data_IF_822919543437
#
_entry.id   IF_822919543437
#
_cell.length_a   1.000
_cell.length_b   1.000
_cell.length_c   1.000
_cell.angle_alpha   90.00
_cell.angle_beta   90.00
_cell.angle_gamma   90.00
#
_symmetry.space_group_name_H-M   'P 1'
#
loop_
_entity.id
_entity.type
_entity.pdbx_description
1 polymer ?
2 polymer ?
3 water ?
#
# COMPACT_ATOMS: atom_id res chain seq x y z
N UNK A 1 -26.51 -22.17 1.16
CA UNK A 1 -27.15 -21.06 0.47
C UNK A 1 -26.48 -19.70 0.79
N UNK A 2 -25.31 -19.70 1.45
CA UNK A 2 -24.71 -18.46 1.92
C UNK A 2 -23.20 -18.54 1.80
N UNK A 3 -22.60 -17.45 1.33
CA UNK A 3 -21.18 -17.22 1.48
C UNK A 3 -21.02 -15.91 2.23
N UNK A 4 -19.95 -15.79 3.00
CA UNK A 4 -19.56 -14.50 3.53
C UNK A 4 -18.48 -13.91 2.62
N UNK A 5 -18.69 -12.66 2.19
CA UNK A 5 -17.78 -11.99 1.27
C UNK A 5 -17.16 -10.83 2.01
N UNK A 6 -15.82 -10.78 1.99
CA UNK A 6 -15.03 -9.74 2.64
C UNK A 6 -14.00 -9.18 1.65
N UNK A 7 -14.02 -7.87 1.46
CA UNK A 7 -12.98 -7.15 0.73
C UNK A 7 -12.16 -6.35 1.73
N UNK A 8 -10.85 -6.62 1.73
CA UNK A 8 -9.89 -6.11 2.73
C UNK A 8 -8.84 -5.26 2.01
N UNK A 9 -8.74 -4.00 2.41
CA UNK A 9 -7.75 -3.07 1.90
C UNK A 9 -6.63 -2.92 2.92
N UNK A 10 -5.53 -2.25 2.57
CA UNK A 10 -4.40 -2.21 3.52
C UNK A 10 -4.78 -1.58 4.84
N UNK A 11 -5.72 -0.62 4.87
CA UNK A 11 -6.03 0.06 6.12
C UNK A 11 -7.29 -0.43 6.80
N UNK A 12 -8.14 -1.20 6.12
CA UNK A 12 -9.47 -1.46 6.67
C UNK A 12 -10.21 -2.51 5.83
N UNK A 13 -11.15 -3.18 6.46
CA UNK A 13 -12.10 -3.99 5.71
C UNK A 13 -13.11 -3.06 5.06
N UNK A 14 -13.20 -3.12 3.72
CA UNK A 14 -14.08 -2.26 2.95
C UNK A 14 -15.46 -2.89 2.78
N UNK A 15 -15.54 -4.21 2.67
CA UNK A 15 -16.81 -4.87 2.44
C UNK A 15 -16.90 -6.16 3.26
N UNK A 16 -18.05 -6.39 3.89
CA UNK A 16 -18.21 -7.59 4.70
C UNK A 16 -19.71 -7.88 4.82
N UNK A 17 -20.21 -8.87 4.06
CA UNK A 17 -21.65 -9.16 4.07
C UNK A 17 -21.90 -10.53 3.43
N UNK A 18 -23.04 -11.15 3.73
CA UNK A 18 -23.38 -12.39 3.05
C UNK A 18 -23.79 -12.15 1.60
N UNK A 19 -23.54 -13.16 0.77
CA UNK A 19 -23.87 -13.07 -0.63
C UNK A 19 -24.24 -14.46 -1.12
N UNK A 20 -25.12 -14.48 -2.12
CA UNK A 20 -25.45 -15.70 -2.85
C UNK A 20 -24.49 -15.95 -3.98
N UNK A 21 -23.89 -14.91 -4.54
CA UNK A 21 -23.07 -15.13 -5.72
C UNK A 21 -22.10 -13.97 -5.81
N UNK A 22 -20.83 -14.25 -6.20
CA UNK A 22 -19.85 -13.19 -6.40
C UNK A 22 -19.11 -13.46 -7.71
N UNK A 23 -18.94 -12.41 -8.49
CA UNK A 23 -18.17 -12.42 -9.74
C UNK A 23 -16.84 -11.72 -9.46
N UNK A 24 -15.74 -12.43 -9.70
CA UNK A 24 -14.40 -11.90 -9.39
C UNK A 24 -13.66 -11.56 -10.66
N UNK A 25 -13.00 -10.39 -10.69
CA UNK A 25 -12.25 -10.06 -11.89
C UNK A 25 -10.86 -10.69 -11.83
N UNK A 26 -10.77 -11.99 -12.11
CA UNK A 26 -9.47 -12.64 -12.09
C UNK A 26 -8.62 -12.22 -13.30
N UNK A 27 -7.29 -12.43 -13.21
CA UNK A 27 -6.42 -12.06 -14.33
C UNK A 27 -6.64 -12.92 -15.56
N UNK A 28 -7.35 -14.03 -15.44
CA UNK A 28 -7.70 -14.88 -16.57
C UNK A 28 -9.20 -14.84 -16.88
N UNK A 29 -9.94 -13.89 -16.34
CA UNK A 29 -11.35 -13.75 -16.72
C UNK A 29 -12.25 -13.59 -15.52
N UNK A 30 -13.50 -13.27 -15.83
CA UNK A 30 -14.50 -13.20 -14.78
C UNK A 30 -14.79 -14.60 -14.28
N UNK A 31 -14.67 -14.78 -12.98
CA UNK A 31 -14.95 -16.03 -12.30
C UNK A 31 -16.28 -15.92 -11.62
N UNK A 32 -17.11 -16.92 -11.78
CA UNK A 32 -18.39 -16.94 -11.11
C UNK A 32 -18.40 -17.89 -9.95
N UNK A 33 -18.65 -17.37 -8.75
CA UNK A 33 -18.62 -18.17 -7.55
C UNK A 33 -19.99 -18.27 -6.91
N UNK A 34 -20.45 -19.51 -6.74
CA UNK A 34 -21.65 -19.82 -5.96
C UNK A 34 -21.24 -20.56 -4.70
N UNK A 35 -22.22 -20.72 -3.81
CA UNK A 35 -22.04 -21.44 -2.56
C UNK A 35 -21.44 -22.81 -2.81
N UNK A 36 -20.72 -23.31 -1.78
CA UNK A 36 -20.13 -24.65 -1.73
C UNK A 36 -19.09 -24.84 -2.83
N UNK A 37 -18.36 -23.80 -3.18
CA UNK A 37 -17.30 -23.94 -4.16
C UNK A 37 -16.07 -24.57 -3.50
N UNK A 38 -15.35 -25.39 -4.28
CA UNK A 38 -14.08 -25.96 -3.81
C UNK A 38 -13.07 -24.84 -3.54
N UNK A 39 -12.14 -25.05 -2.62
CA UNK A 39 -11.15 -24.01 -2.30
C UNK A 39 -10.34 -23.60 -3.52
N UNK A 40 -10.07 -22.31 -3.63
CA UNK A 40 -9.47 -21.76 -4.83
C UNK A 40 -8.69 -20.52 -4.43
N UNK A 41 -7.56 -20.29 -5.11
CA UNK A 41 -6.77 -19.07 -4.97
C UNK A 41 -6.63 -18.47 -6.36
N UNK A 42 -6.82 -17.17 -6.49
CA UNK A 42 -6.72 -16.54 -7.81
C UNK A 42 -6.13 -15.15 -7.67
N UNK A 43 -5.34 -14.76 -8.68
CA UNK A 43 -5.01 -13.35 -8.85
C UNK A 43 -6.23 -12.56 -9.31
N UNK A 44 -6.24 -11.27 -8.95
CA UNK A 44 -7.28 -10.33 -9.36
C UNK A 44 -6.63 -9.18 -10.09
N UNK A 45 -7.17 -8.86 -11.26
CA UNK A 45 -6.73 -7.69 -11.98
C UNK A 45 -7.37 -6.45 -11.36
N UNK A 46 -6.93 -5.28 -11.79
CA UNK A 46 -7.70 -4.07 -11.54
C UNK A 46 -8.96 -4.12 -12.40
N UNK A 47 -10.14 -4.18 -11.78
CA UNK A 47 -11.38 -4.33 -12.54
C UNK A 47 -12.58 -4.34 -11.62
N UNK A 48 -13.69 -5.01 -11.98
CA UNK A 48 -14.92 -4.90 -11.21
C UNK A 48 -15.31 -6.28 -10.68
N UNK A 49 -15.68 -6.32 -9.43
CA UNK A 49 -16.30 -7.48 -8.85
C UNK A 49 -17.78 -7.18 -8.70
N UNK A 50 -18.58 -8.23 -8.60
CA UNK A 50 -20.00 -8.04 -8.36
C UNK A 50 -20.49 -9.01 -7.30
N UNK A 51 -21.44 -8.55 -6.51
CA UNK A 51 -21.95 -9.28 -5.36
C UNK A 51 -23.47 -9.26 -5.42
N UNK A 52 -24.08 -10.44 -5.34
CA UNK A 52 -25.52 -10.58 -5.26
C UNK A 52 -25.87 -11.21 -3.92
N UNK A 53 -26.44 -10.38 -3.03
CA UNK A 53 -26.83 -10.82 -1.69
C UNK A 53 -28.17 -11.53 -1.72
N UNK A 54 -29.13 -11.01 -2.50
CA UNK A 54 -30.38 -11.75 -2.64
C UNK A 54 -30.69 -11.87 -4.13
N UNK A 55 -31.25 -10.82 -4.72
CA UNK A 55 -31.65 -10.84 -6.11
C UNK A 55 -31.11 -9.65 -6.87
N UNK A 56 -30.42 -8.73 -6.21
CA UNK A 56 -29.86 -7.57 -6.87
C UNK A 56 -28.34 -7.62 -6.79
N UNK A 57 -27.73 -6.83 -7.67
CA UNK A 57 -26.32 -6.84 -7.89
C UNK A 57 -25.72 -5.55 -7.35
N UNK A 58 -24.52 -5.66 -6.81
CA UNK A 58 -23.73 -4.54 -6.34
C UNK A 58 -22.36 -4.70 -6.96
N UNK A 59 -21.85 -3.64 -7.59
CA UNK A 59 -20.54 -3.67 -8.20
C UNK A 59 -19.51 -2.87 -7.38
N UNK A 60 -18.30 -3.42 -7.27
CA UNK A 60 -17.18 -2.77 -6.57
C UNK A 60 -15.95 -2.74 -7.48
N UNK A 61 -15.38 -1.57 -7.66
CA UNK A 61 -14.11 -1.43 -8.35
C UNK A 61 -12.95 -1.90 -7.45
N UNK A 62 -12.12 -2.79 -7.97
CA UNK A 62 -10.99 -3.35 -7.23
C UNK A 62 -9.70 -2.96 -7.91
N UNK A 63 -8.70 -2.58 -7.11
CA UNK A 63 -7.42 -2.12 -7.64
C UNK A 63 -6.38 -3.24 -7.69
N UNK A 64 -6.78 -4.47 -7.93
CA UNK A 64 -5.78 -5.54 -8.08
C UNK A 64 -5.47 -6.22 -6.77
N UNK A 65 -5.06 -7.49 -6.85
CA UNK A 65 -4.86 -8.21 -5.62
C UNK A 65 -5.08 -9.70 -5.84
N UNK A 66 -5.68 -10.35 -4.85
CA UNK A 66 -6.01 -11.77 -4.97
C UNK A 66 -7.24 -12.08 -4.14
N UNK A 67 -7.78 -13.29 -4.34
CA UNK A 67 -8.98 -13.77 -3.66
C UNK A 67 -8.78 -15.22 -3.30
N UNK A 68 -9.28 -15.62 -2.14
CA UNK A 68 -9.37 -17.00 -1.77
C UNK A 68 -10.84 -17.33 -1.54
N UNK A 69 -11.18 -18.56 -1.85
CA UNK A 69 -12.54 -19.02 -1.60
C UNK A 69 -12.41 -20.38 -0.95
N UNK A 70 -12.95 -20.50 0.27
CA UNK A 70 -12.78 -21.70 1.08
C UNK A 70 -13.91 -21.77 2.07
N UNK A 71 -14.61 -22.91 2.09
CA UNK A 71 -15.69 -23.18 3.04
C UNK A 71 -16.67 -22.01 3.12
N UNK A 72 -17.09 -21.56 1.93
CA UNK A 72 -18.07 -20.48 1.81
C UNK A 72 -17.60 -19.17 2.44
N UNK A 73 -16.29 -18.97 2.45
CA UNK A 73 -15.69 -17.67 2.74
C UNK A 73 -14.94 -17.22 1.50
N UNK A 74 -15.32 -16.03 1.01
CA UNK A 74 -14.64 -15.37 -0.08
C UNK A 74 -13.88 -14.20 0.54
N UNK A 75 -12.56 -14.26 0.48
CA UNK A 75 -11.70 -13.23 1.07
C UNK A 75 -10.92 -12.56 -0.05
N UNK A 76 -11.10 -11.26 -0.17
CA UNK A 76 -10.56 -10.51 -1.29
C UNK A 76 -9.58 -9.50 -0.70
N UNK A 77 -8.31 -9.57 -1.13
CA UNK A 77 -7.27 -8.62 -0.74
C UNK A 77 -6.90 -7.75 -1.92
N UNK A 78 -7.08 -6.45 -1.77
CA UNK A 78 -6.83 -5.49 -2.84
C UNK A 78 -6.11 -4.27 -2.28
N UNK A 79 -5.36 -3.59 -3.16
CA UNK A 79 -4.69 -2.36 -2.80
C UNK A 79 -5.68 -1.23 -2.55
N UNK A 80 -6.91 -1.38 -3.06
CA UNK A 80 -7.96 -0.40 -2.92
C UNK A 80 -9.27 -0.93 -3.50
N UNK A 81 -10.41 -0.48 -2.98
CA UNK A 81 -11.73 -0.90 -3.45
C UNK A 81 -12.71 0.26 -3.26
N UNK A 82 -13.59 0.45 -4.24
CA UNK A 82 -14.57 1.53 -4.23
C UNK A 82 -15.93 1.00 -4.67
N UNK A 83 -16.97 1.18 -3.85
CA UNK A 83 -18.34 0.81 -4.20
C UNK A 83 -18.81 1.56 -5.44
N UNK A 84 -19.34 0.83 -6.41
CA UNK A 84 -19.82 1.50 -7.60
C UNK A 84 -20.93 2.51 -7.35
N UNK A 85 -21.68 2.37 -6.24
CA UNK A 85 -22.70 3.35 -5.86
C UNK A 85 -22.14 4.74 -5.64
N UNK A 86 -20.85 4.82 -5.40
CA UNK A 86 -20.14 6.03 -5.02
C UNK A 86 -19.66 6.84 -6.22
N UNK A 87 -19.68 6.25 -7.42
CA UNK A 87 -18.97 6.79 -8.58
C UNK A 87 -19.98 7.41 -9.53
N UNK A 88 -19.72 8.64 -9.98
CA UNK A 88 -20.68 9.30 -10.86
C UNK A 88 -20.47 8.82 -12.28
N UNK A 89 -21.48 8.16 -12.88
CA UNK A 89 -21.23 7.45 -14.12
C UNK A 89 -20.86 8.41 -15.25
N UNK A 90 -21.48 9.59 -15.29
CA UNK A 90 -21.09 10.59 -16.27
C UNK A 90 -19.65 11.00 -16.07
N UNK A 91 -19.28 11.28 -14.82
CA UNK A 91 -17.92 11.67 -14.50
C UNK A 91 -16.94 10.56 -14.90
N UNK A 92 -17.30 9.30 -14.66
CA UNK A 92 -16.38 8.19 -14.89
C UNK A 92 -16.21 7.91 -16.37
N UNK A 93 -17.25 8.14 -17.16
CA UNK A 93 -17.08 8.13 -18.61
C UNK A 93 -16.10 9.23 -19.01
N UNK A 94 -16.27 10.42 -18.43
CA UNK A 94 -15.36 11.51 -18.74
C UNK A 94 -13.92 11.15 -18.42
N UNK A 95 -13.70 10.63 -17.22
CA UNK A 95 -12.35 10.34 -16.78
C UNK A 95 -11.75 9.21 -17.61
N UNK A 96 -12.52 8.17 -17.88
CA UNK A 96 -12.02 7.09 -18.72
C UNK A 96 -11.59 7.60 -20.09
N UNK A 97 -12.42 8.41 -20.75
CA UNK A 97 -12.00 8.95 -22.03
C UNK A 97 -10.71 9.76 -21.88
N UNK A 98 -10.62 10.59 -20.83
CA UNK A 98 -9.45 11.44 -20.67
C UNK A 98 -8.18 10.62 -20.40
N UNK A 99 -8.29 9.61 -19.54
CA UNK A 99 -7.17 8.71 -19.30
C UNK A 99 -6.81 7.93 -20.54
N UNK A 100 -7.79 7.59 -21.35
CA UNK A 100 -7.52 6.92 -22.63
C UNK A 100 -6.64 7.77 -23.50
N UNK A 101 -6.97 9.06 -23.61
CA UNK A 101 -6.19 9.95 -24.45
C UNK A 101 -4.81 10.21 -23.86
N UNK A 102 -4.74 10.51 -22.55
CA UNK A 102 -3.45 10.70 -21.89
C UNK A 102 -2.56 9.48 -22.06
N UNK A 103 -3.14 8.29 -21.97
CA UNK A 103 -2.37 7.08 -22.24
C UNK A 103 -1.88 7.05 -23.69
N UNK A 104 -2.77 7.31 -24.66
CA UNK A 104 -2.32 7.33 -26.05
C UNK A 104 -1.16 8.30 -26.21
N UNK A 105 -1.24 9.47 -25.56
CA UNK A 105 -0.20 10.46 -25.66
C UNK A 105 1.10 9.96 -25.04
N UNK A 106 1.07 9.47 -23.78
CA UNK A 106 2.27 8.88 -23.20
C UNK A 106 2.91 7.86 -24.13
N UNK A 107 2.09 7.00 -24.76
CA UNK A 107 2.61 5.97 -25.64
C UNK A 107 3.29 6.53 -26.87
N UNK A 108 2.84 7.68 -27.36
CA UNK A 108 3.63 8.27 -28.44
C UNK A 108 4.98 8.76 -27.93
N UNK A 109 5.14 8.89 -26.61
CA UNK A 109 6.28 9.56 -26.04
C UNK A 109 7.47 8.66 -25.83
N UNK A 110 8.45 9.20 -25.14
CA UNK A 110 9.74 8.58 -24.95
C UNK A 110 9.92 8.00 -23.56
N UNK A 111 9.09 8.42 -22.62
CA UNK A 111 9.35 8.24 -21.20
C UNK A 111 8.60 7.01 -20.68
N UNK A 112 9.35 5.97 -20.30
CA UNK A 112 8.73 4.80 -19.70
C UNK A 112 8.00 5.15 -18.41
N UNK A 113 8.51 6.12 -17.65
CA UNK A 113 7.83 6.49 -16.43
C UNK A 113 6.44 7.03 -16.72
N UNK A 114 6.34 7.89 -17.73
CA UNK A 114 5.04 8.44 -18.12
C UNK A 114 4.08 7.36 -18.61
N UNK A 115 4.59 6.40 -19.39
CA UNK A 115 3.77 5.30 -19.86
C UNK A 115 3.20 4.52 -18.70
N UNK A 116 4.01 4.28 -17.68
CA UNK A 116 3.54 3.57 -16.51
C UNK A 116 2.52 4.40 -15.75
N UNK A 117 2.84 5.68 -15.53
CA UNK A 117 1.91 6.55 -14.83
C UNK A 117 0.55 6.53 -15.52
N UNK A 118 0.56 6.70 -16.84
CA UNK A 118 -0.69 6.83 -17.57
C UNK A 118 -1.41 5.50 -17.64
N UNK A 119 -0.68 4.38 -17.69
CA UNK A 119 -1.31 3.07 -17.62
C UNK A 119 -1.98 2.85 -16.26
N UNK A 120 -1.30 3.23 -15.18
CA UNK A 120 -1.91 3.15 -13.85
C UNK A 120 -3.21 3.93 -13.82
N UNK A 121 -3.17 5.21 -14.25
CA UNK A 121 -4.42 5.99 -14.25
C UNK A 121 -5.47 5.36 -15.15
N UNK A 122 -5.06 4.78 -16.28
CA UNK A 122 -6.04 4.26 -17.23
C UNK A 122 -6.75 3.06 -16.63
N UNK A 123 -5.99 2.16 -16.02
CA UNK A 123 -6.59 0.99 -15.39
C UNK A 123 -7.52 1.41 -14.26
N UNK A 124 -7.09 2.38 -13.44
CA UNK A 124 -7.98 2.81 -12.37
C UNK A 124 -9.26 3.42 -12.92
N UNK A 125 -9.17 4.21 -14.00
CA UNK A 125 -10.38 4.83 -14.54
C UNK A 125 -11.30 3.81 -15.21
N UNK A 126 -10.70 2.81 -15.87
CA UNK A 126 -11.44 1.68 -16.40
C UNK A 126 -12.23 1.00 -15.30
N UNK A 127 -11.55 0.55 -14.23
CA UNK A 127 -12.25 -0.20 -13.21
C UNK A 127 -13.35 0.63 -12.62
N UNK A 128 -13.11 1.93 -12.49
CA UNK A 128 -14.18 2.78 -11.96
C UNK A 128 -15.35 2.91 -12.91
N UNK A 129 -15.13 2.92 -14.24
CA UNK A 129 -16.28 2.99 -15.16
C UNK A 129 -17.03 1.65 -15.29
N UNK A 130 -16.31 0.53 -15.39
CA UNK A 130 -16.91 -0.79 -15.24
C UNK A 130 -17.78 -0.85 -14.00
N UNK A 131 -17.33 -0.30 -12.87
CA UNK A 131 -18.13 -0.39 -11.65
C UNK A 131 -19.30 0.60 -11.66
N UNK A 132 -19.10 1.82 -12.17
CA UNK A 132 -20.24 2.75 -12.28
C UNK A 132 -21.30 2.31 -13.31
N UNK A 133 -20.86 1.76 -14.43
CA UNK A 133 -21.72 1.46 -15.57
C UNK A 133 -22.04 0.00 -15.77
N UNK A 134 -21.36 -0.87 -15.02
CA UNK A 134 -21.67 -2.29 -14.93
C UNK A 134 -21.27 -3.17 -16.10
N UNK A 135 -20.64 -2.62 -17.13
CA UNK A 135 -20.28 -3.35 -18.34
C UNK A 135 -18.75 -3.53 -18.34
N UNK A 136 -18.30 -4.80 -18.44
CA UNK A 136 -16.85 -5.08 -18.37
C UNK A 136 -16.16 -4.66 -19.66
N UNK A 137 -16.73 -5.02 -20.81
CA UNK A 137 -16.14 -4.78 -22.13
C UNK A 137 -16.37 -3.33 -22.53
N UNK A 138 -15.38 -2.47 -22.27
CA UNK A 138 -15.42 -1.08 -22.68
C UNK A 138 -14.12 -0.73 -23.42
N UNK B 15 -5.81 23.02 27.86
CA UNK B 15 -5.42 21.69 28.33
C UNK B 15 -6.59 20.73 28.18
N UNK B 16 -6.41 19.67 27.37
CA UNK B 16 -7.49 18.74 27.09
C UNK B 16 -6.97 17.32 26.94
N UNK B 17 -7.83 16.36 27.32
CA UNK B 17 -7.57 14.93 27.27
C UNK B 17 -7.83 14.34 25.89
N UNK B 18 -8.19 15.16 24.89
CA UNK B 18 -8.50 14.64 23.56
C UNK B 18 -7.28 14.17 22.81
N UNK B 19 -6.08 14.45 23.34
CA UNK B 19 -4.88 13.83 22.79
C UNK B 19 -5.00 12.31 22.80
N UNK B 20 -5.54 11.76 23.90
CA UNK B 20 -5.81 10.33 23.96
C UNK B 20 -6.78 9.88 22.89
N UNK B 21 -7.71 10.76 22.48
CA UNK B 21 -8.64 10.39 21.42
C UNK B 21 -7.90 10.12 20.12
N UNK B 22 -6.92 10.95 19.79
CA UNK B 22 -6.19 10.69 18.56
C UNK B 22 -5.21 9.54 18.73
N UNK B 23 -4.73 9.32 19.96
CA UNK B 23 -4.01 8.08 20.26
C UNK B 23 -4.88 6.86 19.94
N UNK B 24 -6.13 6.89 20.41
CA UNK B 24 -7.01 5.74 20.23
C UNK B 24 -7.44 5.60 18.78
N UNK B 25 -7.63 6.71 18.06
CA UNK B 25 -8.02 6.62 16.66
C UNK B 25 -6.88 6.06 15.81
N UNK B 26 -5.64 6.46 16.14
CA UNK B 26 -4.47 5.88 15.48
C UNK B 26 -4.35 4.39 15.79
N UNK B 27 -4.43 4.04 17.07
CA UNK B 27 -4.40 2.64 17.48
C UNK B 27 -5.48 1.83 16.77
N UNK B 28 -6.63 2.45 16.51
CA UNK B 28 -7.69 1.79 15.77
C UNK B 28 -7.26 1.49 14.34
N UNK B 29 -6.71 2.49 13.63
CA UNK B 29 -6.28 2.23 12.25
C UNK B 29 -5.17 1.18 12.20
N UNK B 30 -4.24 1.22 13.15
CA UNK B 30 -3.18 0.21 13.15
C UNK B 30 -3.78 -1.18 13.36
N UNK B 31 -4.73 -1.30 14.30
CA UNK B 31 -5.41 -2.59 14.45
C UNK B 31 -6.11 -2.99 13.17
N UNK B 32 -6.77 -2.03 12.52
CA UNK B 32 -7.51 -2.31 11.29
C UNK B 32 -6.62 -2.77 10.16
N UNK B 33 -5.33 -2.46 10.21
CA UNK B 33 -4.44 -2.95 9.16
C UNK B 33 -4.06 -4.42 9.32
N UNK B 34 -4.32 -5.03 10.47
CA UNK B 34 -3.81 -6.38 10.68
C UNK B 34 -4.43 -7.46 9.77
N UNK B 35 -5.74 -7.47 9.49
CA UNK B 35 -6.27 -8.55 8.64
C UNK B 35 -5.57 -8.66 7.30
N UNK B 36 -5.32 -7.52 6.65
CA UNK B 36 -4.56 -7.49 5.40
C UNK B 36 -3.22 -8.20 5.55
N UNK B 37 -2.47 -7.85 6.60
CA UNK B 37 -1.12 -8.39 6.71
C UNK B 37 -1.17 -9.87 7.05
N UNK B 38 -2.15 -10.28 7.87
CA UNK B 38 -2.33 -11.70 8.19
C UNK B 38 -2.60 -12.51 6.94
N UNK B 39 -3.43 -11.98 6.04
CA UNK B 39 -3.78 -12.74 4.85
C UNK B 39 -2.61 -12.79 3.88
N UNK B 40 -1.96 -11.63 3.64
CA UNK B 40 -0.73 -11.58 2.88
C UNK B 40 0.21 -12.68 3.33
N UNK B 41 0.42 -12.75 4.66
CA UNK B 41 1.34 -13.75 5.22
C UNK B 41 0.89 -15.16 4.89
N UNK B 42 -0.40 -15.43 5.07
CA UNK B 42 -0.93 -16.78 4.85
C UNK B 42 -0.70 -17.23 3.41
N UNK B 43 -1.02 -16.35 2.46
CA UNK B 43 -0.82 -16.71 1.06
C UNK B 43 0.65 -16.85 0.73
N UNK B 44 1.50 -15.93 1.19
CA UNK B 44 2.94 -16.05 0.98
C UNK B 44 3.44 -17.40 1.46
N UNK B 45 3.01 -17.79 2.67
CA UNK B 45 3.44 -19.05 3.24
C UNK B 45 3.09 -20.21 2.32
N UNK B 46 1.86 -20.23 1.81
CA UNK B 46 1.51 -21.32 0.90
C UNK B 46 2.20 -21.17 -0.45
N UNK B 47 2.50 -19.96 -0.90
CA UNK B 47 3.19 -19.82 -2.18
C UNK B 47 4.60 -20.38 -2.09
N UNK B 48 5.23 -20.23 -0.91
CA UNK B 48 6.56 -20.78 -0.67
C UNK B 48 6.61 -22.27 -0.92
N UNK B 49 5.52 -22.99 -0.71
CA UNK B 49 5.59 -24.42 -0.96
C UNK B 49 5.51 -24.74 -2.45
N UNK B 50 5.29 -23.76 -3.32
CA UNK B 50 5.42 -24.03 -4.75
C UNK B 50 6.55 -23.27 -5.42
N UNK B 51 7.10 -22.26 -4.78
CA UNK B 51 8.14 -21.44 -5.40
C UNK B 51 9.29 -21.26 -4.43
N UNK B 52 10.50 -21.24 -4.97
CA UNK B 52 11.66 -20.78 -4.25
C UNK B 52 11.75 -19.29 -4.47
N UNK B 53 11.45 -18.51 -3.41
CA UNK B 53 11.38 -17.06 -3.55
C UNK B 53 12.69 -16.47 -4.05
N UNK B 54 13.82 -17.00 -3.56
CA UNK B 54 15.12 -16.45 -3.95
C UNK B 54 15.38 -16.59 -5.44
N UNK B 55 14.78 -17.57 -6.09
CA UNK B 55 14.98 -17.77 -7.50
C UNK B 55 13.90 -17.12 -8.36
N UNK B 56 13.03 -16.32 -7.77
CA UNK B 56 11.91 -15.78 -8.54
C UNK B 56 12.39 -14.56 -9.29
N UNK B 57 12.14 -14.52 -10.59
CA UNK B 57 12.52 -13.37 -11.41
C UNK B 57 11.24 -12.63 -11.78
N UNK B 58 11.03 -11.47 -11.15
CA UNK B 58 9.83 -10.67 -11.36
C UNK B 58 10.23 -9.21 -11.17
N UNK B 59 9.62 -8.29 -11.91
CA UNK B 59 10.08 -6.89 -11.91
C UNK B 59 10.29 -6.26 -10.55
N UNK B 60 9.39 -6.48 -9.60
CA UNK B 60 9.51 -5.83 -8.30
C UNK B 60 10.61 -6.42 -7.44
N UNK B 61 11.23 -7.51 -7.87
CA UNK B 61 12.38 -8.10 -7.23
C UNK B 61 13.69 -7.85 -7.96
N UNK B 62 13.67 -7.12 -9.09
CA UNK B 62 14.87 -6.95 -9.89
C UNK B 62 15.97 -6.28 -9.08
N UNK B 63 17.17 -6.87 -9.12
CA UNK B 63 18.35 -6.32 -8.45
C UNK B 63 19.32 -5.86 -9.55
N UNK B 64 19.14 -4.64 -10.00
CA UNK B 64 20.02 -4.00 -10.98
C UNK B 64 21.24 -3.40 -10.26
N UNK B 65 22.41 -3.34 -10.91
CA UNK B 65 23.50 -2.52 -10.36
C UNK B 65 22.98 -1.12 -10.11
N UNK B 66 23.23 -0.60 -8.92
CA UNK B 66 22.51 0.58 -8.46
C UNK B 66 23.28 1.82 -8.91
N UNK B 67 22.73 2.55 -9.87
CA UNK B 67 23.29 3.82 -10.32
C UNK B 67 22.48 5.03 -9.87
N UNK B 68 21.16 4.86 -9.68
CA UNK B 68 20.27 5.94 -9.27
C UNK B 68 19.36 5.41 -8.17
N UNK B 69 19.08 6.26 -7.18
CA UNK B 69 18.21 5.91 -6.05
C UNK B 69 17.06 6.91 -5.93
N UNK B 70 15.86 6.41 -5.65
CA UNK B 70 14.75 7.29 -5.26
C UNK B 70 14.70 7.33 -3.74
N UNK B 71 14.56 8.52 -3.17
CA UNK B 71 14.49 8.64 -1.72
C UNK B 71 13.15 9.24 -1.32
N UNK B 72 12.35 8.49 -0.58
CA UNK B 72 11.05 8.95 -0.13
C UNK B 72 11.31 9.60 1.23
N UNK B 73 10.94 10.85 1.41
CA UNK B 73 11.23 11.56 2.65
C UNK B 73 9.90 11.90 3.32
N UNK B 74 9.69 11.42 4.54
CA UNK B 74 8.36 11.51 5.15
C UNK B 74 8.38 12.59 6.22
N UNK B 75 7.67 13.69 6.00
CA UNK B 75 7.53 14.72 7.03
C UNK B 75 6.06 15.06 7.23
N UNK B 76 5.80 15.90 8.23
CA UNK B 76 4.46 16.39 8.52
C UNK B 76 4.42 17.88 8.28
N UNK B 77 3.24 18.42 8.01
CA UNK B 77 3.17 19.85 7.71
C UNK B 77 2.72 20.68 8.90
N UNK B 78 1.94 20.10 9.81
CA UNK B 78 1.71 20.74 11.10
C UNK B 78 3.05 20.83 11.84
N UNK B 79 3.38 22.04 12.30
CA UNK B 79 4.76 22.34 12.61
C UNK B 79 5.24 22.28 14.04
N UNK B 80 4.34 22.04 15.00
CA UNK B 80 4.73 22.11 16.41
C UNK B 80 4.97 20.69 16.94
N UNK B 81 6.17 20.19 16.64
CA UNK B 81 6.63 18.86 17.01
C UNK B 81 8.13 18.84 17.24
N UNK B 82 8.67 19.94 17.76
CA UNK B 82 10.08 20.01 18.10
C UNK B 82 10.92 19.89 16.85
N UNK B 83 11.82 18.91 16.86
CA UNK B 83 12.69 18.71 15.72
C UNK B 83 12.30 17.46 14.95
N UNK B 84 11.04 17.04 15.06
CA UNK B 84 10.55 15.92 14.27
C UNK B 84 10.90 16.10 12.79
N UNK B 85 10.39 17.17 12.18
CA UNK B 85 10.70 17.40 10.76
C UNK B 85 12.18 17.73 10.56
N UNK B 86 12.77 18.56 11.42
CA UNK B 86 14.16 18.95 11.24
C UNK B 86 15.07 17.72 11.24
N UNK B 87 14.78 16.76 12.11
CA UNK B 87 15.64 15.58 12.20
C UNK B 87 15.50 14.72 10.96
N UNK B 88 14.25 14.52 10.47
CA UNK B 88 14.08 13.82 9.19
C UNK B 88 14.84 14.51 8.08
N UNK B 89 14.65 15.82 7.96
CA UNK B 89 15.26 16.56 6.85
C UNK B 89 16.79 16.44 6.93
N UNK B 90 17.34 16.50 8.13
CA UNK B 90 18.80 16.42 8.25
C UNK B 90 19.31 15.03 7.90
N UNK B 91 18.60 13.99 8.36
CA UNK B 91 19.05 12.66 8.00
C UNK B 91 18.92 12.43 6.50
N UNK B 92 17.89 13.00 5.85
CA UNK B 92 17.80 12.76 4.43
C UNK B 92 18.91 13.48 3.67
N UNK B 93 19.20 14.73 4.05
CA UNK B 93 20.34 15.46 3.49
C UNK B 93 21.63 14.63 3.62
N UNK B 94 21.82 14.01 4.79
CA UNK B 94 23.03 13.22 5.04
C UNK B 94 23.06 11.97 4.18
N UNK B 95 21.91 11.28 4.04
CA UNK B 95 21.88 10.12 3.17
C UNK B 95 22.18 10.51 1.73
N UNK B 96 21.63 11.63 1.27
CA UNK B 96 21.90 12.09 -0.09
C UNK B 96 23.38 12.47 -0.29
N UNK B 97 23.99 13.06 0.74
CA UNK B 97 25.43 13.33 0.67
C UNK B 97 26.20 12.03 0.55
N UNK B 98 25.79 11.00 1.29
CA UNK B 98 26.48 9.71 1.18
C UNK B 98 26.38 9.17 -0.24
N UNK B 99 25.16 9.18 -0.80
CA UNK B 99 24.98 8.71 -2.17
C UNK B 99 25.81 9.53 -3.17
N UNK B 100 25.81 10.84 -3.02
CA UNK B 100 26.59 11.67 -3.92
C UNK B 100 28.09 11.36 -3.79
N UNK B 101 28.57 11.12 -2.56
CA UNK B 101 29.97 10.77 -2.38
C UNK B 101 30.32 9.51 -3.11
N UNK B 102 29.36 8.59 -3.25
CA UNK B 102 29.62 7.33 -3.88
C UNK B 102 29.45 7.41 -5.38
N UNK B 103 29.22 8.61 -5.90
CA UNK B 103 28.86 8.75 -7.30
C UNK B 103 27.48 8.20 -7.69
N UNK B 104 26.51 8.10 -6.78
CA UNK B 104 25.17 7.69 -7.18
C UNK B 104 24.32 8.93 -7.43
N UNK B 105 23.46 8.84 -8.42
CA UNK B 105 22.42 9.81 -8.72
C UNK B 105 21.18 9.50 -7.88
N UNK B 106 20.32 10.50 -7.72
CA UNK B 106 19.15 10.29 -6.89
C UNK B 106 18.02 11.23 -7.32
N UNK B 107 16.81 10.95 -6.85
CA UNK B 107 15.70 11.89 -7.00
C UNK B 107 14.83 11.76 -5.75
N UNK B 108 14.22 12.85 -5.35
CA UNK B 108 13.48 12.89 -4.09
C UNK B 108 11.97 12.78 -4.36
N UNK B 109 11.28 12.05 -3.50
CA UNK B 109 9.82 12.05 -3.43
C UNK B 109 9.49 12.50 -2.03
N UNK B 110 8.82 13.63 -1.89
CA UNK B 110 8.75 14.28 -0.59
C UNK B 110 7.31 14.33 -0.10
N UNK B 111 7.08 13.77 1.09
CA UNK B 111 5.82 13.96 1.80
C UNK B 111 6.01 15.13 2.74
N UNK B 112 5.22 16.17 2.55
CA UNK B 112 5.35 17.37 3.37
C UNK B 112 5.80 18.55 2.53
N UNK B 113 4.95 19.57 2.41
CA UNK B 113 5.22 20.64 1.45
C UNK B 113 6.32 21.57 1.93
N UNK B 114 6.45 21.76 3.25
CA UNK B 114 7.48 22.64 3.73
C UNK B 114 8.85 22.02 3.53
N UNK B 115 8.95 20.70 3.76
CA UNK B 115 10.21 20.00 3.50
C UNK B 115 10.52 20.00 2.01
N UNK B 116 9.48 19.85 1.17
CA UNK B 116 9.69 19.99 -0.26
C UNK B 116 10.30 21.35 -0.58
N UNK B 117 9.85 22.41 0.10
CA UNK B 117 10.43 23.72 -0.21
C UNK B 117 11.88 23.81 0.27
N UNK B 118 12.17 23.25 1.45
CA UNK B 118 13.55 23.24 1.92
C UNK B 118 14.46 22.63 0.86
N UNK B 119 14.08 21.47 0.32
CA UNK B 119 14.91 20.79 -0.69
C UNK B 119 14.88 21.52 -2.04
N UNK B 120 13.73 22.08 -2.41
CA UNK B 120 13.67 22.86 -3.65
C UNK B 120 14.66 24.03 -3.66
N UNK B 121 14.68 24.81 -2.58
CA UNK B 121 15.53 26.00 -2.51
C UNK B 121 17.02 25.64 -2.59
N UNK B 122 17.35 24.39 -2.34
CA UNK B 122 18.74 23.97 -2.32
C UNK B 122 19.08 23.14 -3.54
N UNK B 123 18.23 23.22 -4.57
CA UNK B 123 18.50 22.69 -5.89
C UNK B 123 18.50 21.18 -5.92
N UNK B 124 17.81 20.51 -4.98
CA UNK B 124 17.74 19.07 -5.11
C UNK B 124 16.75 18.65 -6.21
N UNK B 125 17.00 17.51 -6.86
CA UNK B 125 16.02 17.02 -7.84
C UNK B 125 14.82 16.39 -7.13
N UNK B 126 13.63 16.81 -7.52
CA UNK B 126 12.38 16.39 -6.85
C UNK B 126 11.44 15.83 -7.91
N UNK B 127 11.13 14.52 -7.81
CA UNK B 127 10.19 13.86 -8.76
C UNK B 127 8.75 14.16 -8.40
N UNK B 128 8.40 14.16 -7.11
CA UNK B 128 7.00 14.35 -6.74
C UNK B 128 6.92 14.89 -5.31
N UNK B 129 5.83 15.63 -5.03
CA UNK B 129 5.57 16.21 -3.73
C UNK B 129 4.16 15.87 -3.31
N UNK B 130 3.99 15.60 -2.02
CA UNK B 130 2.66 15.33 -1.46
C UNK B 130 2.48 16.13 -0.16
N UNK B 131 1.21 16.30 0.23
CA UNK B 131 0.86 16.98 1.48
C UNK B 131 1.47 16.27 2.67
N UNK B 132 1.82 17.04 3.69
CA UNK B 132 2.44 16.50 4.88
C UNK B 132 1.70 15.28 5.41
N UNK B 133 2.42 14.46 6.17
CA UNK B 133 1.85 13.23 6.70
C UNK B 133 0.63 13.54 7.56
N UNK B 134 -0.48 12.89 7.23
CA UNK B 134 -1.70 13.11 7.98
C UNK B 134 -1.75 12.19 9.19
N UNK B 135 -2.43 12.66 10.23
CA UNK B 135 -2.41 11.99 11.53
C UNK B 135 -2.83 10.52 11.43
N UNK B 136 -3.79 10.20 10.58
CA UNK B 136 -4.12 8.79 10.40
C UNK B 136 -3.94 8.43 8.92
N UNK B 137 -2.75 7.97 8.55
CA UNK B 137 -2.41 7.86 7.13
C UNK B 137 -3.31 6.89 6.36
N UNK B 138 -3.80 7.34 5.21
CA UNK B 138 -4.73 6.58 4.37
C UNK B 138 -4.06 5.52 3.49
N UNK B 139 -4.74 4.37 3.31
CA UNK B 139 -4.21 3.45 2.30
C UNK B 139 -4.26 4.02 0.90
N UNK B 140 -5.17 4.98 0.62
CA UNK B 140 -5.08 5.68 -0.67
C UNK B 140 -3.89 6.64 -0.68
N UNK B 141 -3.58 7.28 0.45
CA UNK B 141 -2.36 8.08 0.53
C UNK B 141 -1.15 7.22 0.20
N UNK B 142 -1.00 6.10 0.92
CA UNK B 142 0.07 5.17 0.67
C UNK B 142 0.07 4.74 -0.79
N UNK B 143 -1.11 4.44 -1.36
CA UNK B 143 -1.12 3.91 -2.71
C UNK B 143 -0.72 4.93 -3.77
N UNK B 144 -1.08 6.19 -3.58
CA UNK B 144 -0.63 7.22 -4.50
C UNK B 144 0.89 7.32 -4.49
N UNK B 145 1.47 7.39 -3.29
CA UNK B 145 2.94 7.40 -3.20
C UNK B 145 3.51 6.14 -3.84
N UNK B 146 2.93 4.99 -3.52
CA UNK B 146 3.50 3.74 -4.01
C UNK B 146 3.47 3.69 -5.52
N UNK B 147 2.34 4.14 -6.14
CA UNK B 147 2.27 4.09 -7.58
C UNK B 147 3.36 4.95 -8.18
N UNK B 148 3.65 6.08 -7.52
CA UNK B 148 4.71 6.94 -8.03
C UNK B 148 6.09 6.26 -7.88
N UNK B 149 6.30 5.55 -6.78
CA UNK B 149 7.60 4.86 -6.59
C UNK B 149 7.73 3.71 -7.56
N UNK B 150 6.62 3.01 -7.85
CA UNK B 150 6.63 2.00 -8.89
C UNK B 150 6.95 2.62 -10.22
N UNK B 151 6.41 3.80 -10.51
CA UNK B 151 6.69 4.32 -11.84
C UNK B 151 8.16 4.71 -12.00
N UNK B 152 8.80 5.17 -10.93
CA UNK B 152 10.26 5.36 -10.96
C UNK B 152 11.02 4.04 -11.04
N UNK B 153 10.64 3.06 -10.22
CA UNK B 153 11.46 1.84 -10.15
C UNK B 153 11.26 0.94 -11.36
N UNK B 154 10.01 0.71 -11.79
CA UNK B 154 9.74 -0.23 -12.87
C UNK B 154 10.13 0.33 -14.21
N UNK B 155 10.20 1.65 -14.36
CA UNK B 155 10.74 2.21 -15.59
C UNK B 155 12.25 2.16 -15.62
N UNK B 156 12.88 1.72 -14.52
CA UNK B 156 14.32 1.77 -14.39
C UNK B 156 14.83 3.19 -14.46
N UNK B 157 14.01 4.16 -14.06
CA UNK B 157 14.54 5.49 -13.80
C UNK B 157 15.47 5.45 -12.58
N UNK B 158 15.13 4.66 -11.57
CA UNK B 158 16.01 4.40 -10.44
C UNK B 158 16.15 2.89 -10.29
N UNK B 159 17.17 2.47 -9.50
CA UNK B 159 17.50 1.07 -9.29
C UNK B 159 17.24 0.60 -7.87
N UNK B 160 16.85 1.48 -6.97
CA UNK B 160 16.58 1.18 -5.58
C UNK B 160 15.73 2.32 -5.13
N UNK B 161 14.80 2.03 -4.21
CA UNK B 161 13.98 3.07 -3.61
C UNK B 161 14.20 2.94 -2.12
N UNK B 162 14.66 4.00 -1.49
CA UNK B 162 14.81 4.05 -0.04
C UNK B 162 13.79 4.99 0.55
N UNK B 163 13.57 4.86 1.86
CA UNK B 163 12.73 5.84 2.49
C UNK B 163 13.30 6.21 3.84
N UNK B 164 12.98 7.43 4.25
CA UNK B 164 13.42 7.99 5.50
C UNK B 164 12.22 8.46 6.28
N UNK B 165 12.04 7.91 7.48
CA UNK B 165 10.87 8.32 8.25
C UNK B 165 11.18 8.10 9.71
N UNK B 166 10.41 8.75 10.56
CA UNK B 166 10.65 8.68 12.00
C UNK B 166 9.87 7.52 12.61
N UNK B 167 10.51 6.81 13.55
CA UNK B 167 9.91 5.59 14.05
C UNK B 167 10.40 5.35 15.48
N UNK B 168 9.51 4.78 16.31
CA UNK B 168 9.91 4.39 17.66
C UNK B 168 10.97 3.29 17.59
N UNK B 169 12.07 3.52 18.29
CA UNK B 169 13.17 2.56 18.33
C UNK B 169 13.38 2.03 19.74
N UNK B 170 12.87 2.72 20.74
CA UNK B 170 12.82 2.18 22.09
C UNK B 170 11.38 2.30 22.51
N UNK B 171 11.09 1.96 23.77
CA UNK B 171 9.76 2.14 24.27
C UNK B 171 9.35 3.62 24.29
N UNK B 172 10.30 4.53 24.31
CA UNK B 172 10.05 5.93 24.61
C UNK B 172 10.53 6.83 23.48
N UNK B 173 11.59 6.44 22.77
CA UNK B 173 12.27 7.32 21.85
C UNK B 173 12.05 6.89 20.40
N UNK B 174 12.11 7.87 19.52
CA UNK B 174 11.99 7.63 18.11
C UNK B 174 13.11 8.38 17.42
N UNK B 175 13.42 7.98 16.21
CA UNK B 175 14.46 8.66 15.46
C UNK B 175 14.20 8.43 13.99
N UNK B 176 14.82 9.23 13.13
CA UNK B 176 14.75 8.92 11.71
C UNK B 176 15.43 7.58 11.47
N UNK B 177 14.87 6.80 10.55
CA UNK B 177 15.47 5.56 10.05
C UNK B 177 15.50 5.61 8.54
N UNK B 178 16.44 4.84 7.97
CA UNK B 178 16.65 4.75 6.53
C UNK B 178 16.41 3.32 6.13
N UNK B 179 15.37 3.05 5.32
CA UNK B 179 15.14 1.67 4.94
C UNK B 179 14.98 1.52 3.43
N UNK B 180 14.99 0.30 2.96
CA UNK B 180 14.87 0.05 1.54
C UNK B 180 13.49 -0.54 1.25
N UNK B 181 12.81 0.04 0.26
CA UNK B 181 11.48 -0.39 -0.17
C UNK B 181 11.53 -1.27 -1.41
N UNK B 182 12.25 -0.83 -2.43
CA UNK B 182 12.41 -1.58 -3.68
C UNK B 182 13.87 -1.70 -4.03
N UNK B 183 14.32 -2.86 -4.59
CA UNK B 183 13.54 -4.07 -4.88
C UNK B 183 12.99 -4.71 -3.62
N UNK B 184 11.89 -5.44 -3.76
CA UNK B 184 11.39 -6.20 -2.63
C UNK B 184 12.41 -7.25 -2.23
N UNK B 185 12.41 -7.60 -0.95
CA UNK B 185 13.39 -8.54 -0.45
C UNK B 185 12.76 -9.91 -0.31
N UNK B 186 13.25 -10.95 -1.02
CA UNK B 186 12.70 -12.30 -0.82
C UNK B 186 12.60 -12.69 0.65
N UNK B 187 13.63 -12.37 1.43
CA UNK B 187 13.62 -12.73 2.85
C UNK B 187 12.52 -12.01 3.60
N UNK B 188 12.17 -10.78 3.22
CA UNK B 188 10.99 -10.16 3.79
C UNK B 188 9.71 -10.87 3.39
N UNK B 189 9.64 -11.35 2.15
CA UNK B 189 8.45 -12.07 1.69
C UNK B 189 8.28 -13.38 2.46
N UNK B 190 9.38 -13.99 2.91
CA UNK B 190 9.21 -15.23 3.66
C UNK B 190 8.99 -15.01 5.14
N UNK B 191 9.32 -13.85 5.68
CA UNK B 191 9.05 -13.56 7.08
C UNK B 191 7.66 -12.95 7.18
N UNK B 192 6.77 -13.63 7.87
CA UNK B 192 5.38 -13.20 7.96
C UNK B 192 5.28 -11.92 8.78
N UNK B 193 4.15 -11.22 8.59
CA UNK B 193 3.83 -10.08 9.44
C UNK B 193 3.81 -10.52 10.89
N UNK B 194 4.99 -10.55 11.51
CA UNK B 194 5.12 -11.02 12.88
C UNK B 194 4.93 -9.89 13.88
N UNK B 195 5.62 -8.78 13.68
CA UNK B 195 5.65 -7.71 14.65
C UNK B 195 4.39 -6.86 14.51
N UNK B 196 3.55 -6.83 15.56
CA UNK B 196 2.47 -5.86 15.66
C UNK B 196 2.74 -4.99 16.86
N UNK B 197 2.43 -3.70 16.74
CA UNK B 197 2.77 -2.74 17.77
C UNK B 197 1.51 -2.04 18.26
N UNK B 198 1.36 -1.95 19.58
CA UNK B 198 0.30 -1.16 20.19
C UNK B 198 0.88 0.10 20.82
N UNK B 199 0.21 1.20 20.52
CA UNK B 199 0.47 2.51 21.04
C UNK B 199 -0.25 2.69 22.35
N UNK B 200 0.32 3.49 23.25
CA UNK B 200 -0.42 3.81 24.46
C UNK B 200 0.19 5.03 25.13
N UNK B 201 -0.66 5.97 25.50
CA UNK B 201 -0.26 7.08 26.35
C UNK B 201 -0.16 6.58 27.78
N UNK B 202 1.00 6.73 28.39
CA UNK B 202 1.14 6.35 29.79
C UNK B 202 1.09 7.60 30.66
N UNK B 203 2.21 8.29 30.83
CA UNK B 203 2.17 9.53 31.57
C UNK B 203 1.58 10.66 30.75
N UNK B 204 2.26 11.79 30.71
CA UNK B 204 2.02 12.80 29.72
C UNK B 204 2.89 12.62 28.49
N UNK B 205 3.52 11.45 28.37
CA UNK B 205 4.32 11.06 27.22
C UNK B 205 3.71 9.79 26.60
N UNK B 206 4.11 9.53 25.38
CA UNK B 206 3.53 8.48 24.57
C UNK B 206 4.56 7.36 24.38
N UNK B 207 4.11 6.10 24.47
CA UNK B 207 5.03 4.97 24.42
C UNK B 207 4.46 3.88 23.53
N UNK B 208 5.37 3.12 22.88
CA UNK B 208 4.97 1.99 22.04
C UNK B 208 5.50 0.70 22.62
N UNK B 209 4.65 -0.33 22.62
CA UNK B 209 5.08 -1.68 22.88
C UNK B 209 4.87 -2.50 21.62
N UNK B 210 5.82 -3.35 21.30
CA UNK B 210 5.73 -4.22 20.13
C UNK B 210 5.73 -5.66 20.60
N UNK B 211 4.81 -6.46 20.06
CA UNK B 211 4.73 -7.87 20.41
C UNK B 211 4.75 -8.74 19.16
N UNK B 212 5.38 -9.90 19.31
CA UNK B 212 5.26 -10.99 18.36
C UNK B 212 3.93 -11.71 18.58
N UNK B 213 3.25 -12.02 17.48
CA UNK B 213 1.96 -12.72 17.50
C UNK B 213 2.01 -13.91 16.56
N UNK B 214 1.62 -15.07 17.07
CA UNK B 214 1.40 -16.21 16.18
C UNK B 214 0.18 -15.92 15.30
N UNK B 215 0.35 -16.11 13.98
CA UNK B 215 -0.76 -15.89 13.06
C UNK B 215 -1.95 -16.71 13.48
N UNK B 216 -3.10 -16.05 13.59
CA UNK B 216 -4.29 -16.71 14.12
C UNK B 216 -4.85 -17.73 13.14
N UNK B 217 -4.67 -17.53 11.86
CA UNK B 217 -5.40 -18.34 10.90
C UNK B 217 -4.55 -19.46 10.34
N UNK B 218 -5.18 -20.53 9.86
CA UNK B 218 -4.46 -21.74 9.45
C UNK B 218 -3.74 -21.56 8.11
N UNK B 219 -3.05 -22.62 7.71
CA UNK B 219 -2.46 -22.66 6.37
C UNK B 219 -3.53 -23.05 5.36
N UNK B 220 -3.28 -22.72 4.09
CA UNK B 220 -4.28 -22.96 3.06
C UNK B 220 -4.38 -24.45 2.76
N UNK B 221 -5.58 -24.92 2.44
CA UNK B 221 -5.77 -26.36 2.17
C UNK B 221 -4.82 -26.88 1.11
N UNK B 222 -4.43 -28.14 1.28
CA UNK B 222 -3.55 -28.79 0.32
C UNK B 222 -4.24 -28.92 -1.03
N UNK B 223 -5.54 -29.16 -1.00
CA UNK B 223 -6.35 -29.36 -2.19
C UNK B 223 -6.83 -28.06 -2.81
N UNK B 224 -6.25 -26.93 -2.44
CA UNK B 224 -6.70 -25.65 -2.97
C UNK B 224 -6.22 -25.48 -4.41
N UNK B 225 -7.15 -25.09 -5.28
CA UNK B 225 -6.88 -24.84 -6.69
C UNK B 225 -6.19 -23.50 -6.86
N UNK B 226 -5.16 -23.47 -7.69
CA UNK B 226 -4.50 -22.22 -8.07
C UNK B 226 -5.02 -21.86 -9.43
N UNK B 227 -5.79 -20.78 -9.52
CA UNK B 227 -6.43 -20.46 -10.78
C UNK B 227 -5.42 -20.07 -11.85
N UNK B 228 -4.27 -19.49 -11.43
CA UNK B 228 -3.14 -19.18 -12.30
C UNK B 228 -1.92 -19.87 -11.69
N UNK B 229 -0.89 -20.03 -12.53
CA UNK B 229 0.42 -20.55 -12.09
C UNK B 229 0.86 -19.81 -10.83
N UNK B 230 1.52 -20.50 -9.85
CA UNK B 230 1.95 -19.79 -8.62
C UNK B 230 2.75 -18.52 -8.84
N UNK B 231 3.61 -18.50 -9.85
CA UNK B 231 4.39 -17.30 -10.12
C UNK B 231 3.49 -16.10 -10.41
N UNK B 232 2.38 -16.32 -11.14
CA UNK B 232 1.49 -15.21 -11.48
C UNK B 232 0.70 -14.74 -10.25
N UNK B 233 0.34 -15.66 -9.36
CA UNK B 233 -0.31 -15.25 -8.12
C UNK B 233 0.66 -14.45 -7.24
N UNK B 234 1.90 -14.93 -7.10
CA UNK B 234 2.94 -14.17 -6.37
C UNK B 234 3.07 -12.77 -6.95
N UNK B 235 3.19 -12.68 -8.29
CA UNK B 235 3.32 -11.38 -8.94
C UNK B 235 2.13 -10.46 -8.65
N UNK B 236 0.90 -11.00 -8.56
CA UNK B 236 -0.27 -10.17 -8.19
C UNK B 236 -0.20 -9.72 -6.73
N UNK B 237 0.42 -10.53 -5.88
CA UNK B 237 0.60 -10.19 -4.47
C UNK B 237 1.65 -9.07 -4.24
N UNK B 238 2.72 -9.05 -5.03
CA UNK B 238 3.85 -8.17 -4.69
C UNK B 238 3.46 -6.70 -4.53
N UNK B 239 2.55 -6.14 -5.34
CA UNK B 239 2.13 -4.74 -5.10
C UNK B 239 1.39 -4.58 -3.80
N UNK B 240 0.72 -5.64 -3.31
CA UNK B 240 0.04 -5.51 -2.03
C UNK B 240 1.05 -5.48 -0.89
N UNK B 241 2.06 -6.34 -0.97
CA UNK B 241 3.15 -6.35 0.00
C UNK B 241 3.83 -4.99 0.07
N UNK B 242 4.12 -4.41 -1.09
CA UNK B 242 4.72 -3.08 -1.11
C UNK B 242 3.83 -2.10 -0.38
N UNK B 243 2.53 -2.05 -0.73
CA UNK B 243 1.66 -1.05 -0.11
C UNK B 243 1.48 -1.28 1.38
N UNK B 244 1.48 -2.54 1.80
CA UNK B 244 1.47 -2.86 3.22
C UNK B 244 2.71 -2.31 3.92
N UNK B 245 3.87 -2.43 3.28
CA UNK B 245 5.13 -1.98 3.90
C UNK B 245 5.15 -0.46 4.01
N UNK B 246 4.76 0.21 2.93
CA UNK B 246 4.69 1.66 2.93
C UNK B 246 3.69 2.18 3.96
N UNK B 247 2.45 1.66 3.95
CA UNK B 247 1.48 2.14 4.92
C UNK B 247 1.95 1.89 6.35
N UNK B 248 2.56 0.75 6.64
CA UNK B 248 3.07 0.54 7.98
C UNK B 248 4.12 1.60 8.35
N UNK B 249 4.99 1.94 7.40
CA UNK B 249 5.98 2.98 7.72
C UNK B 249 5.28 4.30 7.99
N UNK B 250 4.24 4.62 7.21
CA UNK B 250 3.54 5.87 7.44
C UNK B 250 2.82 5.89 8.80
N UNK B 251 2.24 4.75 9.23
CA UNK B 251 1.64 4.71 10.56
C UNK B 251 2.69 4.83 11.65
N UNK B 252 3.86 4.23 11.46
CA UNK B 252 4.96 4.49 12.40
C UNK B 252 5.32 5.97 12.43
N UNK B 253 5.41 6.60 11.25
CA UNK B 253 5.78 8.01 11.20
C UNK B 253 4.74 8.88 11.92
N UNK B 254 3.45 8.53 11.75
CA UNK B 254 2.39 9.28 12.41
C UNK B 254 2.41 9.06 13.91
N UNK B 255 2.59 7.82 14.36
CA UNK B 255 2.76 7.58 15.78
C UNK B 255 3.91 8.42 16.37
N UNK B 256 5.06 8.46 15.69
CA UNK B 256 6.17 9.26 16.17
C UNK B 256 5.83 10.74 16.19
N UNK B 257 5.04 11.20 15.22
CA UNK B 257 4.69 12.63 15.17
C UNK B 257 3.73 13.02 16.28
N UNK B 258 2.79 12.13 16.58
CA UNK B 258 1.94 12.35 17.74
C UNK B 258 2.78 12.39 19.02
N UNK B 259 3.75 11.47 19.13
CA UNK B 259 4.64 11.51 20.29
C UNK B 259 5.38 12.83 20.37
N UNK B 260 5.92 13.30 19.24
CA UNK B 260 6.66 14.56 19.25
C UNK B 260 5.75 15.74 19.60
N UNK B 261 4.51 15.73 19.11
CA UNK B 261 3.61 16.86 19.31
C UNK B 261 3.10 16.92 20.74
N UNK B 262 2.85 15.76 21.36
CA UNK B 262 2.56 15.74 22.78
C UNK B 262 3.75 16.24 23.60
N UNK B 263 4.95 15.75 23.28
CA UNK B 263 6.16 16.29 23.91
C UNK B 263 6.18 17.82 23.83
N UNK B 264 5.95 18.36 22.64
CA UNK B 264 6.00 19.81 22.45
C UNK B 264 4.95 20.53 23.30
N UNK B 265 3.73 19.97 23.37
CA UNK B 265 2.72 20.54 24.25
C UNK B 265 3.23 20.62 25.68
N UNK B 266 3.63 19.48 26.22
CA UNK B 266 3.92 19.43 27.65
C UNK B 266 5.19 20.18 28.02
N UNK B 267 6.08 20.43 27.06
CA UNK B 267 7.19 21.36 27.31
C UNK B 267 6.71 22.79 27.52
N UNK B 268 5.52 23.13 27.03
CA UNK B 268 4.98 24.49 27.19
C UNK B 268 4.04 24.56 28.38
#
# INVERSE_FOLDING_TARGET
MVMTVRVIAPDKTVWDAPAEEVILPSTTGQLGILSNHAPLLTALETGVMRVRQDREWVAIALMGGFAEVENNEVTILVNGAERGDTIDLEKAKAEFAAAQAALAQAEQGESKQAKIQATQAFRRARARLQAAGGVVEI
MEKTIKDTRKITEAMRLVAAAKVAAAQEQVMASRPFADRLAQVLYSLQTRLRFEDVDLPLLAKRPVKTVALLVVTGDRGLCGGYNTNVIRRAKERLQELEAEGLKYTLVIVGRKAAQYFQRRDYPIDAVYSGLEQIPSASEAGQIASELLSLFLSETVDRVELIYTKFVSLISSKPVVQTLLPLDPQGLETADDEIFRLTTRGSHLEVNREKVTSTLPALPSDMIFEQDPLQILDALLPLYLNNQLLRALQEAAASELAARMTAMNNASDNAQALILVPR
#
